data_IF_768809081521
#
_entry.id   IF_768809081521
#
_cell.length_a   1.000
_cell.length_b   1.000
_cell.length_c   1.000
_cell.angle_alpha   90.00
_cell.angle_beta   90.00
_cell.angle_gamma   90.00
#
_symmetry.space_group_name_H-M   'P 1'
#
loop_
_entity.id
_entity.type
_entity.pdbx_description
1 polymer ?
#
# COMPACT_ATOMS: atom_id res chain seq x y z
N UNK A 1 -24.54 -18.93 -19.21
CA UNK A 1 -22.86 -18.32 -19.67
C UNK A 1 -22.36 -17.93 -18.28
N UNK A 2 -22.00 -18.33 -17.88
CA UNK A 2 -21.31 -18.05 -16.68
C UNK A 2 -20.19 -17.67 -16.98
N UNK A 3 -20.24 -16.46 -16.83
CA UNK A 3 -18.36 -15.64 -17.58
C UNK A 3 -17.76 -16.46 -16.44
N UNK A 4 -16.74 -17.01 -16.83
CA UNK A 4 -15.27 -17.23 -15.98
C UNK A 4 -14.13 -15.84 -15.96
N UNK A 5 -14.69 -15.16 -14.55
CA UNK A 5 -13.70 -13.96 -14.38
C UNK A 5 -12.28 -14.84 -13.57
N UNK A 6 -11.87 -15.65 -14.12
CA UNK A 6 -10.63 -15.88 -13.72
C UNK A 6 -9.11 -14.99 -13.97
N UNK A 7 -9.57 -13.60 -13.40
CA UNK A 7 -8.59 -12.30 -14.10
C UNK A 7 -7.44 -12.79 -12.91
N UNK A 8 -6.68 -12.95 -13.95
CA UNK A 8 -5.04 -13.59 -13.26
C UNK A 8 -4.78 -11.86 -12.61
N UNK A 9 -4.96 -12.19 -11.25
CA UNK A 9 -4.42 -10.46 -10.74
C UNK A 9 -3.20 -11.44 -9.92
N UNK A 10 -2.26 -10.75 -10.86
CA UNK A 10 -0.80 -11.39 -10.47
C UNK A 10 -0.40 -9.97 -9.42
N UNK A 11 -0.99 -10.58 -8.13
CA UNK A 11 -0.77 -10.01 -6.85
C UNK A 11 0.07 -10.53 -5.86
N UNK A 12 0.89 -10.21 -5.17
CA UNK A 12 1.44 -10.79 -4.52
C UNK A 12 0.76 -11.68 -3.18
N UNK A 13 0.70 -12.89 -3.11
CA UNK A 13 0.20 -13.67 -2.53
C UNK A 13 0.23 -13.25 -0.98
N UNK A 14 -0.97 -12.65 -0.10
CA UNK A 14 -0.68 -12.26 0.94
C UNK A 14 -0.71 -13.70 1.97
N UNK A 15 0.51 -14.13 1.78
CA UNK A 15 0.47 -15.63 2.92
C UNK A 15 1.06 -14.70 4.35
N UNK A 16 -0.36 -14.71 5.08
CA UNK A 16 -0.05 -14.22 6.54
C UNK A 16 -0.06 -15.41 7.22
N UNK A 17 0.80 -15.75 8.14
CA UNK A 17 0.01 -16.93 9.28
C UNK A 17 -0.58 -15.96 9.96
N UNK A 18 -1.73 -17.13 10.68
CA UNK A 18 -2.59 -16.79 11.87
C UNK A 18 -1.93 -15.99 12.85
N UNK A 19 -1.22 -16.55 13.21
CA UNK A 19 -0.02 -15.75 14.36
C UNK A 19 0.83 -14.44 14.19
N UNK A 20 1.40 -14.54 12.68
CA UNK A 20 1.69 -12.98 12.13
C UNK A 20 0.65 -11.95 12.13
N UNK A 21 -0.94 -12.55 11.68
CA UNK A 21 -1.99 -11.71 11.34
C UNK A 21 -2.11 -11.20 13.09
N UNK A 22 -2.57 -12.24 13.74
CA UNK A 22 -2.81 -11.61 15.21
C UNK A 22 -2.17 -10.59 15.91
N UNK A 23 -0.65 -10.87 15.51
CA UNK A 23 0.26 -9.55 16.27
C UNK A 23 0.38 -8.66 15.23
N UNK A 24 0.04 -8.83 14.30
CA UNK A 24 -0.35 -7.02 13.39
C UNK A 24 -1.55 -6.47 13.60
N UNK A 25 -2.67 -7.33 14.16
CA UNK A 25 -3.82 -6.79 15.05
C UNK A 25 -3.61 -5.95 16.03
N UNK A 26 -2.88 -6.91 16.86
CA UNK A 26 -2.75 -6.45 18.33
C UNK A 26 -1.99 -4.76 18.13
N UNK A 27 -0.78 -5.06 16.81
CA UNK A 27 0.26 -3.55 16.90
C UNK A 27 -0.94 -2.61 16.37
N UNK A 28 -1.77 -2.68 14.92
CA UNK A 28 -2.67 -1.96 14.33
C UNK A 28 -3.67 -1.20 15.70
N UNK A 29 -3.97 -2.06 16.27
CA UNK A 29 -5.09 -1.39 17.39
C UNK A 29 -4.71 -0.48 18.47
N UNK A 30 -3.16 -0.47 18.22
CA UNK A 30 -1.78 0.60 19.37
C UNK A 30 -1.51 1.53 18.48
N UNK A 31 -2.00 1.41 17.04
CA UNK A 31 -1.83 2.85 16.86
C UNK A 31 -2.43 3.76 16.49
N UNK A 32 -2.51 5.20 16.42
CA UNK A 32 -3.79 6.05 16.44
C UNK A 32 -4.08 5.78 15.04
N UNK A 33 -5.54 6.47 14.80
CA UNK A 33 -6.15 6.51 13.54
C UNK A 33 -6.63 7.48 13.46
N UNK A 34 -5.28 7.65 12.04
CA UNK A 34 -5.04 8.95 11.42
C UNK A 34 -6.10 8.93 10.03
N UNK A 35 -6.99 8.92 9.84
CA UNK A 35 -7.13 9.24 8.22
C UNK A 35 -6.53 10.23 7.22
N UNK A 36 -5.88 10.80 7.74
CA UNK A 36 -4.89 11.54 6.55
C UNK A 36 -3.81 10.56 6.61
N UNK A 37 -3.47 9.86 7.56
CA UNK A 37 -2.05 9.03 7.56
C UNK A 37 -2.39 7.91 6.64
N UNK A 38 -2.09 7.87 5.43
CA UNK A 38 -1.80 6.32 4.97
C UNK A 38 -0.25 5.46 5.15
N UNK A 39 -1.10 4.24 5.96
CA UNK A 39 0.46 3.64 6.61
C UNK A 39 0.51 2.73 5.55
N UNK A 40 2.02 1.98 5.18
CA UNK A 40 2.00 1.35 4.45
C UNK A 40 2.79 0.74 5.21
N UNK A 41 2.91 -1.01 5.01
CA UNK A 41 3.69 -1.64 5.91
C UNK A 41 4.79 -2.73 4.96
N UNK A 42 6.04 -2.95 4.97
CA UNK A 42 6.96 -3.01 4.05
C UNK A 42 6.94 -4.65 4.56
N UNK A 43 6.79 -5.43 3.54
CA UNK A 43 6.83 -6.87 3.62
C UNK A 43 8.58 -7.31 3.25
N UNK A 44 9.58 -6.37 2.91
CA UNK A 44 10.76 -6.97 1.34
C UNK A 44 10.05 -6.87 0.33
N UNK A 45 9.32 -7.76 -0.14
CA UNK A 45 9.15 -8.23 -1.65
C UNK A 45 7.81 -7.40 -1.65
N UNK A 46 7.09 -6.78 -1.51
CA UNK A 46 5.45 -5.59 -1.86
C UNK A 46 5.25 -5.16 -0.25
N UNK A 47 4.98 -3.94 -0.41
CA UNK A 47 3.99 -3.41 0.15
C UNK A 47 2.57 -3.48 0.51
N UNK A 48 2.14 -3.50 2.15
CA UNK A 48 0.80 -3.56 2.27
C UNK A 48 0.24 -2.27 2.94
N UNK A 49 -1.23 -2.14 2.77
CA UNK A 49 -1.65 -1.11 3.64
C UNK A 49 -2.78 -1.45 4.17
N UNK A 50 -3.90 -1.11 5.27
CA UNK A 50 -4.80 -2.05 5.68
C UNK A 50 -5.81 -0.88 6.22
N UNK A 51 -6.98 -1.44 6.66
CA UNK A 51 -8.07 -0.90 7.07
C UNK A 51 -8.58 0.38 6.09
N UNK A 52 -8.91 1.27 6.28
CA UNK A 52 -9.79 2.25 5.02
C UNK A 52 -8.62 2.08 4.05
N UNK A 53 -7.19 2.66 4.30
CA UNK A 53 -6.36 2.96 3.40
C UNK A 53 -6.13 2.00 2.79
N UNK A 54 -6.71 0.82 3.27
CA UNK A 54 -6.77 -0.38 1.34
C UNK A 54 -7.74 -0.63 1.12
N UNK A 55 -8.96 0.00 1.16
CA UNK A 55 -10.08 0.56 0.18
C UNK A 55 -9.84 1.44 -0.52
N UNK A 56 -9.27 2.29 0.05
CA UNK A 56 -8.70 3.59 -0.49
C UNK A 56 -7.77 3.37 -1.74
N UNK A 57 -6.96 2.84 -1.84
CA UNK A 57 -6.11 2.39 -2.59
C UNK A 57 -6.36 1.35 -3.73
N UNK A 58 -6.77 0.57 -3.03
CA UNK A 58 -7.71 -0.45 -4.12
C UNK A 58 -8.80 0.33 -5.24
N UNK A 59 -9.28 0.82 -4.56
CA UNK A 59 -10.46 1.81 -5.51
C UNK A 59 -9.99 3.10 -6.46
N UNK A 60 -8.88 3.78 -5.87
CA UNK A 60 -8.40 4.73 -6.58
C UNK A 60 -7.34 4.19 -7.85
N UNK A 61 -6.61 3.47 -6.97
CA UNK A 61 -5.15 3.07 -8.26
C UNK A 61 -5.82 1.48 -9.02
N UNK A 62 -6.54 0.25 -7.98
CA UNK A 62 -6.61 -0.57 -8.24
C UNK A 62 -7.18 -0.79 -9.35
N UNK A 63 -9.07 0.05 -8.96
CA UNK A 63 -9.67 0.14 -9.99
C UNK A 63 -10.71 -1.13 -9.40
N UNK A 64 -10.02 -2.00 -8.69
CA UNK A 64 -10.70 -2.91 -8.26
C UNK A 64 -10.53 -3.45 -6.75
N UNK A 65 -11.91 -4.00 -5.98
CA UNK A 65 -11.96 -4.51 -4.70
C UNK A 65 -11.58 -5.53 -4.53
N UNK A 66 -11.46 -7.01 -5.73
CA UNK A 66 -10.25 -7.59 -5.77
C UNK A 66 -9.09 -8.25 -5.29
N UNK A 67 -8.12 -6.77 -4.67
CA UNK A 67 -7.34 -7.01 -4.49
C UNK A 67 -7.25 -6.77 -3.04
N UNK A 68 -8.41 -6.61 -2.48
CA UNK A 68 -8.59 -6.77 -0.86
C UNK A 68 -8.70 -7.64 -0.12
N UNK A 69 -7.49 -8.06 0.71
CA UNK A 69 -7.10 -9.29 1.64
C UNK A 69 -7.94 -9.23 2.74
N UNK A 70 -8.73 -10.22 3.15
CA UNK A 70 -9.12 -10.01 4.54
C UNK A 70 -8.01 -10.36 5.88
N UNK A 71 -7.29 -9.69 6.62
CA UNK A 71 -6.32 -10.22 7.62
C UNK A 71 -7.05 -10.24 8.94
N UNK A 72 -6.88 -11.53 9.86
CA UNK A 72 -7.48 -12.09 10.60
C UNK A 72 -8.95 -13.16 10.95
N UNK A 73 -9.74 -13.54 11.87
CA UNK A 73 -10.48 -14.03 11.89
C UNK A 73 -11.79 -13.37 12.56
N UNK A 74 -12.88 -13.53 12.85
CA UNK A 74 -14.28 -13.14 13.07
C UNK A 74 -14.39 -11.31 13.01
N UNK A 75 -14.98 -11.04 13.69
CA UNK A 75 -15.53 -9.60 14.07
C UNK A 75 -14.29 -8.21 14.21
N UNK A 76 -13.04 -9.43 14.22
CA UNK A 76 -11.86 -8.10 14.16
C UNK A 76 -10.99 -8.38 12.83
N UNK A 77 -11.90 -8.76 11.40
CA UNK A 77 -11.34 -8.91 10.69
C UNK A 77 -10.97 -7.47 10.13
N UNK A 78 -9.58 -7.46 9.23
CA UNK A 78 -9.30 -6.11 9.24
C UNK A 78 -8.79 -6.34 6.96
N UNK A 79 -9.50 -5.51 6.45
CA UNK A 79 -9.30 -5.44 5.03
C UNK A 79 -7.69 -4.56 4.92
N UNK A 80 -7.05 -5.95 3.96
CA UNK A 80 -5.68 -5.40 3.76
C UNK A 80 -5.22 -5.64 2.31
N UNK A 81 -4.63 -4.68 1.76
CA UNK A 81 -4.45 -5.07 0.41
C UNK A 81 -2.95 -4.88 0.02
N UNK A 82 -2.63 -5.59 -1.23
CA UNK A 82 -1.35 -5.94 -1.65
C UNK A 82 -0.45 -4.74 -2.58
N UNK A 83 0.16 -4.27 -2.55
CA UNK A 83 0.76 -3.50 -3.34
C UNK A 83 2.23 -3.58 -3.69
N UNK A 84 2.43 -3.91 -5.23
CA UNK A 84 3.88 -3.59 -6.04
C UNK A 84 4.60 -2.85 -5.48
N UNK A 85 5.73 -2.61 -5.72
CA UNK A 85 6.92 -1.72 -5.29
C UNK A 85 6.31 -0.10 -6.23
N UNK A 86 6.27 -0.80 -7.76
CA UNK A 86 6.08 0.14 -8.73
C UNK A 86 4.40 1.27 -8.78
N UNK A 87 3.53 0.56 -7.86
CA UNK A 87 2.29 0.69 -7.56
C UNK A 87 2.54 1.84 -6.23
N UNK A 88 3.41 1.95 -5.50
CA UNK A 88 3.88 2.06 -3.62
C UNK A 88 4.38 3.50 -4.27
N UNK A 89 5.43 3.10 -5.25
CA UNK A 89 6.21 4.64 -5.75
C UNK A 89 4.47 5.59 -6.53
N UNK A 90 3.71 5.04 -7.34
CA UNK A 90 2.99 5.79 -7.77
C UNK A 90 1.94 6.18 -6.77
N UNK A 91 1.56 5.46 -6.06
CA UNK A 91 0.81 6.24 -4.97
C UNK A 91 1.38 7.28 -3.84
N UNK A 92 2.85 6.83 -3.98
CA UNK A 92 3.41 7.73 -2.47
C UNK A 92 3.71 9.33 -3.65
N UNK A 93 3.76 9.23 -4.82
CA UNK A 93 3.91 10.42 -5.85
C UNK A 93 2.60 11.48 -5.88
N UNK A 94 1.10 10.57 -6.29
CA UNK A 94 0.38 11.27 -6.06
C UNK A 94 -0.35 11.56 -4.90
N UNK A 95 -0.22 11.24 -4.14
CA UNK A 95 -0.40 11.29 -2.77
C UNK A 95 0.30 12.79 -1.68
N UNK A 96 1.99 12.89 -2.49
CA UNK A 96 2.64 13.83 -2.06
C UNK A 96 2.80 14.85 -2.84
N UNK A 97 2.49 14.50 -4.46
CA UNK A 97 2.07 16.16 -5.24
C UNK A 97 1.40 16.14 -5.56
N UNK A 98 -0.15 15.08 -5.74
CA UNK A 98 -1.45 15.78 -5.91
C UNK A 98 -2.14 16.04 -4.89
N UNK A 99 -1.88 15.49 -3.60
CA UNK A 99 -2.61 15.64 -2.35
C UNK A 99 -1.96 15.71 -1.28
N UNK A 100 -2.07 17.58 -1.42
CA UNK A 100 -0.89 17.84 -0.46
C UNK A 100 -2.35 17.86 1.45
N UNK A 101 -2.74 16.75 1.41
CA UNK A 101 -3.30 16.99 2.60
C UNK A 101 -3.15 15.64 3.69
N UNK A 102 -2.75 14.78 2.86
CA UNK A 102 -2.26 13.39 3.47
C UNK A 102 -0.31 13.16 3.44
N UNK A 103 -0.38 12.25 4.61
CA UNK A 103 1.25 12.35 4.88
C UNK A 103 1.15 10.68 4.34
N UNK A 104 2.08 10.33 4.20
CA UNK A 104 2.64 8.50 3.85
C UNK A 104 3.55 8.45 4.74
N UNK A 105 2.91 7.24 5.58
CA UNK A 105 4.02 6.35 6.50
C UNK A 105 4.14 5.33 6.08
N UNK A 106 5.70 4.57 6.46
CA UNK A 106 6.12 3.38 5.67
C UNK A 106 6.57 2.90 7.33
N UNK A 107 5.83 1.76 7.65
CA UNK A 107 6.62 0.96 8.63
C UNK A 107 7.05 0.01 8.25
N UNK A 108 8.64 -0.64 8.77
CA UNK A 108 9.16 -2.01 8.60
C UNK A 108 9.10 -2.67 9.66
N UNK A 109 8.70 -4.07 9.47
CA UNK A 109 8.46 -5.06 10.60
C UNK A 109 7.94 -6.73 10.33
N UNK A 110 8.06 -7.45 11.26
CA UNK A 110 7.06 -8.20 10.85
C UNK A 110 6.04 -8.84 12.39
N UNK A 111 4.95 -9.65 12.48
CA UNK A 111 4.20 -9.93 13.47
C UNK A 111 3.67 -8.77 14.05
N UNK A 112 3.66 -8.68 15.50
CA UNK A 112 3.99 -7.42 16.18
C UNK A 112 4.92 -6.17 16.50
N UNK A 113 6.01 -6.93 15.54
CA UNK A 113 7.32 -5.41 15.91
C UNK A 113 7.21 -4.84 14.90
N UNK A 114 6.05 -3.58 14.28
CA UNK A 114 6.12 -2.47 13.16
C UNK A 114 7.06 -1.03 13.85
N UNK A 115 7.96 -0.79 12.91
CA UNK A 115 8.66 0.48 13.13
C UNK A 115 8.80 0.98 11.81
N UNK A 116 7.97 2.51 12.28
CA UNK A 116 8.02 3.22 11.55
C UNK A 116 9.51 3.81 10.80
N UNK A 117 9.93 3.57 9.54
CA UNK A 117 11.48 3.45 8.97
C UNK A 117 11.11 4.74 7.86
N UNK A 118 10.25 5.01 7.67
CA UNK A 118 9.88 6.56 6.68
C UNK A 118 8.53 7.04 6.49
N UNK A 119 8.65 8.22 6.78
CA UNK A 119 7.54 9.45 6.65
C UNK A 119 7.84 10.64 5.30
N UNK A 120 6.38 10.51 4.81
CA UNK A 120 6.41 11.80 4.23
C UNK A 120 5.75 12.36 3.99
N UNK A 121 5.70 13.41 3.66
CA UNK A 121 4.62 14.76 3.51
C UNK A 121 4.49 15.32 2.50
N UNK A 122 3.67 16.11 2.04
CA UNK A 122 3.09 16.76 1.20
C UNK A 122 4.95 17.81 0.59
N UNK A 123 5.10 18.67 1.94
CA UNK A 123 5.89 19.83 2.45
C UNK A 123 7.36 18.86 2.78
N UNK A 124 7.54 17.45 2.95
CA UNK A 124 8.75 16.86 3.66
C UNK A 124 8.65 16.04 2.64
N UNK A 125 8.87 15.14 1.62
CA UNK A 125 9.24 13.91 0.95
C UNK A 125 10.41 13.90 1.19
N UNK A 126 11.82 14.16 1.57
CA UNK A 126 13.04 13.90 1.85
C UNK A 126 13.35 12.70 1.61
N UNK A 127 13.09 11.66 2.25
CA UNK A 127 13.09 10.36 2.62
C UNK A 127 12.29 9.36 1.67
N UNK A 128 11.93 9.71 0.74
CA UNK A 128 10.99 9.54 -0.27
C UNK A 128 11.62 9.73 -1.52
N UNK A 129 12.22 11.16 -1.61
CA UNK A 129 13.21 11.64 -3.36
C UNK A 129 13.57 9.89 -3.96
N UNK A 130 14.28 9.52 -3.06
CA UNK A 130 14.65 8.05 -4.13
C UNK A 130 13.49 7.38 -4.52
N UNK A 131 12.40 7.13 -3.95
CA UNK A 131 10.86 6.41 -4.09
C UNK A 131 10.50 7.43 -5.78
N UNK A 132 10.19 8.89 -5.36
CA UNK A 132 9.77 9.32 -5.82
C UNK A 132 10.78 9.72 -7.62
N UNK A 133 12.14 9.76 -7.58
CA UNK A 133 12.89 9.82 -8.56
C UNK A 133 13.43 8.79 -9.32
N UNK A 134 13.00 7.83 -8.67
CA UNK A 134 13.51 6.21 -9.36
C UNK A 134 12.85 5.81 -10.61
N UNK A 135 11.44 6.27 -10.25
CA UNK A 135 10.42 6.02 -11.76
C UNK A 135 10.56 7.27 -12.48
N UNK A 136 11.20 8.01 -12.91
CA UNK A 136 11.12 9.23 -13.75
C UNK A 136 12.11 9.33 -14.93
N UNK A 137 12.51 8.10 -15.46
CA UNK A 137 13.56 7.75 -16.73
C UNK A 137 12.24 6.94 -17.46
N UNK A 138 11.17 6.49 -17.39
CA UNK A 138 10.48 5.91 -18.42
C UNK A 138 9.11 6.83 -18.39
N UNK A 139 8.93 7.53 -18.82
CA UNK A 139 7.97 8.19 -19.90
C UNK A 139 8.29 9.09 -20.76
N UNK A 140 9.40 8.36 -21.60
CA UNK A 140 10.07 8.85 -23.02
C UNK A 140 9.02 8.32 -23.77
N UNK A 141 7.91 8.97 -24.28
CA UNK A 141 7.04 9.66 -25.07
C UNK A 141 7.94 9.05 -26.66
N UNK A 142 6.91 7.76 -27.13
CA UNK A 142 7.46 7.53 -28.53
C UNK A 142 7.35 8.25 -29.63
N UNK A 143 8.65 9.58 -30.10
CA UNK A 143 8.64 10.01 -31.01
C UNK A 143 9.03 9.38 -32.38
N UNK A 144 7.90 9.24 -32.89
CA UNK A 144 7.77 8.58 -34.25
C UNK A 144 8.28 9.33 -34.93
N UNK A 145 9.33 9.56 -35.48
CA UNK A 145 9.86 10.39 -36.67
C UNK A 145 9.52 10.00 -38.00
N UNK A 146 8.80 10.36 -38.83
CA UNK A 146 8.13 10.22 -39.92
C UNK A 146 9.86 9.80 -41.00
#
# INVERSE_FOLDING_TARGET
MEGNFEEQNNLPELKLDAKQAQGFLSFFKTLPTDSRAVRFFDRKDYYTAHGENSVFIAKTYYHTTTALRQIGSGTNALSSVSISKNMFETIARDLLLERNDHTVELYEGSGSNWKLVKTASPGNIGSFEDVLFSNNEMQDTPVVVS
#
